data_IF_212393785807
#
_entry.id   IF_212393785807
#
_cell.length_a   1.000
_cell.length_b   1.000
_cell.length_c   1.000
_cell.angle_alpha   90.00
_cell.angle_beta   90.00
_cell.angle_gamma   90.00
#
_symmetry.space_group_name_H-M   'P 1'
#
loop_
_entity.id
_entity.type
_entity.pdbx_description
1 polymer ?
#
# COMPACT_ATOMS: atom_id res chain seq x y z
N UNK A 1 13.24 -21.85 20.22
CA UNK A 1 12.10 -21.77 20.32
C UNK A 1 11.44 -23.43 20.50
N UNK A 2 10.50 -23.53 20.92
CA UNK A 2 10.39 -24.24 21.49
C UNK A 2 8.89 -25.39 20.87
N UNK A 3 9.28 -26.34 19.70
CA UNK A 3 9.23 -27.12 18.64
C UNK A 3 7.55 -27.09 17.81
N UNK A 4 6.86 -25.77 18.23
CA UNK A 4 5.10 -25.88 17.67
C UNK A 4 5.27 -24.27 17.23
N UNK A 5 6.35 -23.19 17.47
CA UNK A 5 5.88 -21.98 17.06
C UNK A 5 6.07 -21.26 15.77
N UNK A 6 5.05 -21.24 14.79
CA UNK A 6 5.55 -20.91 13.11
C UNK A 6 5.71 -19.30 13.34
N UNK A 7 7.01 -19.57 12.64
CA UNK A 7 7.41 -18.30 12.88
C UNK A 7 7.37 -17.52 10.92
N UNK A 8 6.42 -16.22 10.94
CA UNK A 8 6.62 -15.76 9.07
C UNK A 8 7.63 -14.92 9.33
N UNK A 9 8.35 -15.10 7.63
CA UNK A 9 8.81 -13.69 7.75
C UNK A 9 8.67 -13.39 6.40
N UNK A 10 8.21 -11.89 6.55
CA UNK A 10 8.09 -11.03 4.68
C UNK A 10 8.71 -10.31 4.92
N UNK A 11 9.26 -10.15 3.29
CA UNK A 11 10.26 -9.40 2.68
C UNK A 11 10.04 -8.56 1.87
N UNK A 12 10.15 -7.62 2.19
CA UNK A 12 9.51 -6.20 1.20
C UNK A 12 10.36 -5.28 0.87
N UNK A 13 10.43 -5.18 -0.90
CA UNK A 13 11.20 -4.39 -1.55
C UNK A 13 10.34 -2.96 -1.86
N UNK A 14 10.97 -1.97 -1.58
CA UNK A 14 9.93 -0.39 -2.11
C UNK A 14 11.03 -0.31 -3.18
N UNK A 15 10.36 0.13 -4.35
CA UNK A 15 10.95 0.63 -5.56
C UNK A 15 11.98 0.11 -5.87
N UNK A 16 12.48 -1.08 -6.31
CA UNK A 16 13.74 -1.69 -6.65
C UNK A 16 14.24 -0.69 -7.71
N UNK A 17 15.37 -1.04 -8.05
CA UNK A 17 16.50 -0.53 -8.77
C UNK A 17 16.27 -1.31 -10.05
N UNK A 18 15.84 -0.96 -11.44
CA UNK A 18 15.63 -1.74 -12.61
C UNK A 18 13.92 -2.12 -12.38
N UNK A 19 12.88 -1.35 -11.52
CA UNK A 19 11.71 -1.98 -11.40
C UNK A 19 11.11 -2.82 -11.22
N UNK A 20 9.57 -3.14 -11.17
CA UNK A 20 8.75 -4.09 -10.43
C UNK A 20 9.31 -5.73 -10.33
N UNK A 21 10.24 -5.92 -11.19
CA UNK A 21 10.65 -7.35 -11.41
C UNK A 21 11.81 -7.48 -11.41
N UNK A 22 12.55 -6.32 -11.29
CA UNK A 22 14.13 -6.27 -11.45
C UNK A 22 14.22 -5.63 -9.48
N UNK A 23 15.93 -5.51 -10.00
CA UNK A 23 16.78 -5.52 -8.19
C UNK A 23 17.36 -6.52 -8.21
N UNK A 24 17.87 -6.32 -6.82
CA UNK A 24 19.14 -7.29 -6.67
C UNK A 24 18.63 -9.33 -6.54
N UNK A 25 17.03 -9.34 -6.51
CA UNK A 25 17.34 -10.67 -6.55
C UNK A 25 16.56 -11.51 -4.87
N UNK A 26 15.91 -11.85 -4.91
CA UNK A 26 14.92 -12.54 -3.45
C UNK A 26 16.90 -13.37 -2.74
N UNK A 27 16.73 -12.87 -1.29
CA UNK A 27 17.77 -13.60 -0.71
C UNK A 27 17.61 -14.87 -0.54
N UNK A 28 19.00 -15.00 -0.53
CA UNK A 28 19.00 -16.97 0.06
C UNK A 28 18.84 -17.07 1.83
N UNK A 29 17.41 -17.36 1.98
CA UNK A 29 17.71 -17.83 3.46
C UNK A 29 18.15 -19.30 3.81
N UNK A 30 19.05 -18.95 4.74
CA UNK A 30 19.78 -20.05 5.10
C UNK A 30 19.33 -20.61 6.84
N UNK A 31 18.75 -21.98 7.31
CA UNK A 31 18.49 -21.16 8.98
C UNK A 31 19.09 -22.43 9.17
N UNK A 32 20.12 -22.01 10.53
CA UNK A 32 20.72 -22.70 11.25
C UNK A 32 20.24 -23.30 12.99
N UNK A 33 20.54 -24.59 12.73
CA UNK A 33 20.35 -24.68 14.26
C UNK A 33 21.61 -24.52 15.59
N UNK A 34 21.32 -23.44 16.21
CA UNK A 34 21.73 -23.24 17.46
C UNK A 34 22.43 -23.57 18.28
N UNK A 35 22.45 -25.08 18.25
CA UNK A 35 23.37 -25.58 19.08
C UNK A 35 24.51 -26.22 18.12
N UNK A 36 23.79 -27.08 17.12
CA UNK A 36 25.03 -27.85 16.39
C UNK A 36 25.70 -26.70 15.08
N UNK A 37 24.95 -25.66 15.04
CA UNK A 37 25.34 -24.91 13.61
C UNK A 37 25.57 -25.88 12.10
N UNK A 38 24.64 -27.07 12.34
CA UNK A 38 24.47 -27.31 11.33
C UNK A 38 22.59 -26.64 10.43
N UNK A 39 22.89 -26.83 8.85
CA UNK A 39 21.61 -26.05 7.89
C UNK A 39 20.35 -26.90 8.01
N UNK A 40 19.65 -26.07 8.72
CA UNK A 40 18.21 -26.75 8.75
C UNK A 40 17.24 -26.49 7.64
N UNK A 41 16.32 -27.65 7.00
CA UNK A 41 15.81 -27.50 6.30
C UNK A 41 14.19 -27.01 6.41
N UNK A 42 14.01 -25.61 5.61
CA UNK A 42 12.75 -25.42 6.15
C UNK A 42 11.74 -25.80 5.22
N UNK A 43 10.71 -26.25 5.81
CA UNK A 43 9.49 -26.76 5.02
C UNK A 43 8.73 -25.35 4.38
N UNK A 44 8.12 -25.69 3.00
CA UNK A 44 7.76 -24.46 2.14
C UNK A 44 6.52 -24.85 2.93
N UNK A 45 5.81 -23.71 4.28
CA UNK A 45 4.78 -24.11 4.03
C UNK A 45 3.62 -22.81 3.69
N UNK A 46 2.53 -22.52 2.68
CA UNK A 46 1.78 -21.93 2.20
C UNK A 46 0.61 -21.43 2.99
N UNK A 47 0.83 -21.22 5.02
CA UNK A 47 -0.16 -21.30 5.42
C UNK A 47 -0.35 -19.78 5.63
N UNK A 48 -2.03 -19.17 5.23
CA UNK A 48 -2.16 -18.00 5.50
C UNK A 48 -2.22 -17.30 7.22
N UNK A 49 -1.98 -16.64 7.57
CA UNK A 49 -2.21 -16.61 9.34
C UNK A 49 -3.38 -16.08 9.38
N UNK A 50 -4.25 -15.84 8.36
CA UNK A 50 -5.85 -15.96 8.63
C UNK A 50 -6.53 -16.78 7.30
N UNK A 51 -7.21 -17.44 7.76
CA UNK A 51 -8.37 -17.90 6.86
C UNK A 51 -9.21 -16.86 6.29
N UNK A 52 -9.37 -17.76 4.91
CA UNK A 52 -10.21 -16.81 4.47
C UNK A 52 -12.00 -16.11 4.63
N UNK A 53 -12.47 -17.41 5.24
CA UNK A 53 -13.22 -16.24 6.11
C UNK A 53 -13.34 -15.09 6.66
N UNK A 54 -12.01 -15.09 7.86
CA UNK A 54 -11.56 -13.99 8.65
C UNK A 54 -11.35 -13.00 8.07
N UNK A 55 -10.65 -13.38 6.44
CA UNK A 55 -10.45 -12.10 5.99
C UNK A 55 -11.46 -11.45 5.47
N UNK A 56 -12.37 -12.12 4.71
CA UNK A 56 -13.79 -11.66 3.83
C UNK A 56 -15.09 -11.06 5.13
N UNK A 57 -14.87 -11.67 6.32
CA UNK A 57 -15.51 -10.75 7.38
C UNK A 57 -14.75 -9.73 7.61
N UNK A 58 -13.68 -9.27 7.87
CA UNK A 58 -13.17 -8.00 8.28
C UNK A 58 -13.03 -7.15 6.57
N UNK A 59 -13.28 -7.35 5.60
CA UNK A 59 -13.63 -6.81 4.59
C UNK A 59 -15.35 -6.37 4.53
N UNK A 60 -15.90 -7.01 4.52
CA UNK A 60 -17.35 -6.67 4.86
C UNK A 60 -17.40 -5.81 5.99
N UNK A 61 -16.71 -5.78 7.79
CA UNK A 61 -17.12 -5.36 8.21
C UNK A 61 -16.63 -3.87 7.62
N UNK A 62 -15.47 -3.52 7.06
CA UNK A 62 -14.58 -2.10 6.71
C UNK A 62 -15.62 -1.70 5.62
N UNK A 63 -17.21 -2.52 4.75
CA UNK A 63 -17.47 -1.46 3.69
C UNK A 63 -19.05 -1.59 4.73
N UNK A 64 -18.82 -1.90 5.93
CA UNK A 64 -20.44 -1.33 6.43
C UNK A 64 -20.52 -0.03 7.29
N UNK A 65 -18.91 0.82 7.40
CA UNK A 65 -18.82 1.89 7.88
C UNK A 65 -18.98 3.16 6.73
N UNK A 66 -19.26 2.65 5.39
CA UNK A 66 -19.36 3.50 3.97
C UNK A 66 -20.99 3.30 4.57
N UNK A 67 -21.68 4.87 4.97
CA UNK A 67 -22.89 4.97 4.89
C UNK A 67 -23.58 5.95 3.91
N UNK A 68 -22.67 6.54 3.49
CA UNK A 68 -22.59 8.21 2.67
C UNK A 68 -21.74 8.14 1.68
N UNK A 69 -21.79 9.03 0.72
CA UNK A 69 -20.60 8.85 -0.74
C UNK A 69 -20.01 9.89 -0.32
N UNK A 70 -19.85 10.30 0.49
CA UNK A 70 -18.48 10.94 1.79
C UNK A 70 -17.77 9.87 1.59
N UNK A 71 -16.23 9.88 0.79
CA UNK A 71 -15.31 9.55 1.02
C UNK A 71 -14.57 9.60 2.84
N UNK A 72 -14.17 8.86 3.54
CA UNK A 72 -13.95 9.25 4.85
C UNK A 72 -12.54 8.51 4.93
N UNK A 73 -11.30 9.04 5.40
CA UNK A 73 -9.87 7.95 5.49
C UNK A 73 -9.88 8.05 6.83
N UNK A 74 -9.72 6.61 7.19
CA UNK A 74 -9.22 6.24 8.57
C UNK A 74 -8.11 5.60 9.05
N UNK A 75 -7.26 5.87 9.67
CA UNK A 75 -6.18 4.91 10.83
C UNK A 75 -6.77 3.44 10.79
N UNK A 76 -6.40 2.32 10.05
CA UNK A 76 -6.71 1.15 10.59
C UNK A 76 -5.96 0.73 11.47
N UNK A 77 -6.26 -0.26 12.12
CA UNK A 77 -6.00 -1.12 13.63
C UNK A 77 -4.59 -1.89 13.08
N UNK A 78 -3.51 -1.70 14.05
CA UNK A 78 -2.33 -1.88 13.19
C UNK A 78 -2.09 -3.35 13.44
N UNK A 79 -3.03 -4.63 13.77
CA UNK A 79 -3.09 -5.50 14.04
C UNK A 79 -3.43 -5.90 12.81
N UNK A 80 -3.49 -5.65 11.31
CA UNK A 80 -3.51 -6.32 10.40
C UNK A 80 -2.57 -7.69 9.88
N UNK A 81 -2.59 -8.25 8.26
CA UNK A 81 -2.34 -9.24 8.04
C UNK A 81 -0.67 -8.72 7.98
N UNK A 82 0.43 -9.30 8.51
CA UNK A 82 1.64 -8.96 8.50
C UNK A 82 2.23 -7.54 9.05
N UNK A 83 1.60 -7.24 10.18
CA UNK A 83 1.58 -5.97 10.55
C UNK A 83 2.94 -5.07 10.69
N UNK A 84 3.53 -3.96 10.40
CA UNK A 84 5.12 -3.26 9.84
C UNK A 84 4.50 -2.23 11.05
N UNK A 85 5.50 -2.19 11.95
CA UNK A 85 5.85 -1.16 13.18
C UNK A 85 6.61 0.44 12.19
N UNK A 86 6.74 0.20 11.14
CA UNK A 86 7.58 1.55 10.48
C UNK A 86 6.42 2.12 9.22
N UNK A 87 5.58 1.69 9.23
CA UNK A 87 4.51 1.55 8.44
C UNK A 87 3.62 2.65 9.22
N UNK A 88 2.92 3.61 8.21
CA UNK A 88 1.57 4.04 8.94
C UNK A 88 0.59 4.05 7.59
N UNK A 89 -0.35 3.29 8.02
CA UNK A 89 -1.63 3.53 7.43
C UNK A 89 -2.63 4.70 7.14
N UNK A 90 -3.21 5.03 6.13
CA UNK A 90 -4.37 5.67 6.06
C UNK A 90 -5.21 4.97 5.31
N UNK A 91 -6.67 4.49 5.24
CA UNK A 91 -7.09 3.97 4.25
C UNK A 91 -9.15 4.31 4.29
N UNK A 92 -9.39 4.09 3.05
CA UNK A 92 -10.52 4.35 2.93
C UNK A 92 -11.27 3.27 1.84
N UNK A 93 -12.78 2.72 1.89
CA UNK A 93 -13.16 1.79 1.06
C UNK A 93 -13.68 2.63 -0.20
N UNK A 94 -14.14 2.20 -0.56
CA UNK A 94 -14.97 2.95 -2.23
C UNK A 94 -16.24 1.94 -2.94
N UNK A 95 -17.27 2.41 -3.38
CA UNK A 95 -17.82 1.91 -3.77
C UNK A 95 -18.01 2.66 -5.27
N UNK A 96 -17.54 2.19 -6.37
CA UNK A 96 -17.42 2.75 -7.93
C UNK A 96 -18.64 2.34 -8.22
N UNK A 97 -19.32 3.36 -8.69
CA UNK A 97 -20.89 3.21 -10.17
C UNK A 97 -19.71 3.64 -11.54
N UNK A 98 -20.05 2.99 -12.71
CA UNK A 98 -20.02 3.59 -13.89
C UNK A 98 -20.48 5.34 -14.27
N UNK A 99 -19.20 5.59 -14.28
CA UNK A 99 -19.28 7.12 -15.00
C UNK A 99 -18.60 7.80 -13.29
N UNK A 100 -18.73 7.20 -12.06
CA UNK A 100 -18.28 7.81 -10.90
C UNK A 100 -16.70 8.23 -11.36
N UNK A 101 -16.47 9.68 -10.46
CA UNK A 101 -15.29 10.34 -10.47
C UNK A 101 -14.72 10.37 -9.23
N UNK A 102 -13.99 9.77 -8.58
CA UNK A 102 -13.49 10.37 -7.10
C UNK A 102 -12.12 10.98 -7.40
N UNK A 103 -12.03 12.26 -6.55
CA UNK A 103 -11.58 13.45 -6.87
C UNK A 103 -10.70 13.31 -5.41
N UNK A 104 -9.45 13.06 -4.83
CA UNK A 104 -8.70 12.79 -3.60
C UNK A 104 -7.35 14.08 -3.16
N UNK A 105 -7.43 15.12 -2.62
CA UNK A 105 -6.87 15.74 -2.26
C UNK A 105 -5.72 15.83 -1.25
N UNK A 106 -4.38 15.89 -1.23
CA UNK A 106 -3.77 15.26 -0.07
C UNK A 106 -2.51 16.07 0.45
N UNK A 107 -2.02 16.51 1.60
CA UNK A 107 -0.57 17.28 1.56
C UNK A 107 0.34 16.33 1.78
N UNK A 108 1.44 16.16 0.46
CA UNK A 108 2.13 15.30 0.78
C UNK A 108 3.46 15.28 1.50
N UNK A 109 4.00 14.21 2.41
CA UNK A 109 5.17 14.67 3.18
C UNK A 109 6.46 14.49 2.63
N UNK A 110 7.69 15.38 2.50
CA UNK A 110 9.00 15.30 2.02
C UNK A 110 9.19 13.61 2.01
N UNK A 111 9.60 13.31 1.00
CA UNK A 111 10.19 12.20 0.88
C UNK A 111 11.95 12.22 0.17
N UNK A 112 13.08 11.56 0.60
CA UNK A 112 14.09 11.89 -0.09
C UNK A 112 14.19 11.16 -1.13
N UNK A 113 15.25 12.10 -2.41
CA UNK A 113 15.77 11.56 -3.59
C UNK A 113 16.66 11.01 -4.17
N UNK A 114 17.60 11.00 -2.37
CA UNK A 114 18.74 10.16 -2.55
C UNK A 114 18.71 10.30 -0.97
N UNK A 115 20.03 8.95 -0.80
CA UNK A 115 20.20 8.34 0.41
C UNK A 115 21.26 10.00 1.48
N UNK A 116 21.43 11.11 0.75
CA UNK A 116 21.70 12.44 1.57
C UNK A 116 20.76 13.14 2.36
N UNK A 117 19.53 12.63 1.63
CA UNK A 117 18.11 13.03 1.99
C UNK A 117 17.27 12.71 3.11
N UNK A 118 18.26 11.58 3.72
CA UNK A 118 17.47 10.57 4.62
C UNK A 118 16.95 10.87 5.75
N UNK A 119 18.08 11.81 6.44
CA UNK A 119 17.65 12.60 8.04
C UNK A 119 16.71 14.16 7.90
N UNK A 120 16.59 14.47 6.91
CA UNK A 120 16.02 15.64 6.67
C UNK A 120 14.40 15.56 5.80
N UNK A 121 14.25 14.36 5.48
CA UNK A 121 12.52 14.07 4.96
C UNK A 121 11.69 13.60 5.77
N UNK A 122 10.43 13.52 6.02
CA UNK A 122 9.44 13.32 6.21
C UNK A 122 9.16 12.08 7.20
N UNK A 123 9.27 11.53 6.08
CA UNK A 123 9.49 10.15 5.32
C UNK A 123 10.37 9.16 4.60
N UNK A 124 10.27 8.21 4.56
CA UNK A 124 11.55 7.49 3.67
C UNK A 124 10.78 7.05 2.42
N UNK A 125 9.15 6.95 2.28
CA UNK A 125 8.59 6.50 1.23
C UNK A 125 6.81 6.75 1.53
N UNK A 126 6.48 7.35 0.05
CA UNK A 126 4.79 7.33 0.48
C UNK A 126 4.30 6.61 -1.01
N UNK A 127 2.95 6.27 -0.44
CA UNK A 127 2.32 6.05 -1.60
C UNK A 127 0.60 6.40 -1.82
N UNK A 128 0.25 6.07 -2.52
CA UNK A 128 -1.94 5.70 -2.94
C UNK A 128 -1.38 4.76 -3.59
N UNK A 129 -2.10 3.85 -2.72
CA UNK A 129 -2.63 2.27 -3.98
C UNK A 129 -4.26 1.76 -3.67
N UNK A 130 -4.69 1.76 -4.85
CA UNK A 130 -5.65 1.16 -5.23
C UNK A 130 -5.78 -0.30 -5.07
N UNK A 131 -6.57 -0.75 -4.23
CA UNK A 131 -6.79 -2.25 -4.07
C UNK A 131 -8.02 -3.00 -4.54
N UNK A 132 -8.31 -4.08 -4.44
CA UNK A 132 -9.46 -5.23 -4.30
C UNK A 132 -10.06 -5.60 -2.30
N UNK A 133 -11.10 -5.99 -2.35
CA UNK A 133 -11.08 -6.41 -1.06
C UNK A 133 -10.46 -7.20 -0.59
N UNK A 134 -9.95 -7.85 -0.88
CA UNK A 134 -8.48 -9.25 -0.76
C UNK A 134 -7.78 -9.16 -0.36
N UNK A 135 -6.52 -7.96 -0.70
CA UNK A 135 -5.37 -7.56 -0.55
C UNK A 135 -4.87 -7.64 -1.95
N UNK A 136 -4.74 -7.53 -3.04
CA UNK A 136 -4.21 -7.67 -4.34
C UNK A 136 -4.48 -5.93 -4.61
N UNK A 137 -3.25 -5.32 -4.76
CA UNK A 137 -2.93 -3.94 -5.18
C UNK A 137 -3.10 -4.09 -6.95
N UNK A 138 -4.06 -3.12 -7.53
CA UNK A 138 -3.89 -2.88 -8.93
C UNK A 138 -3.17 -1.75 -9.64
N UNK A 139 -3.11 -0.66 -8.87
CA UNK A 139 -2.54 0.07 -9.45
C UNK A 139 -2.30 1.30 -8.26
N UNK A 140 -1.64 1.60 -8.40
CA UNK A 140 -0.99 2.70 -7.38
C UNK A 140 0.38 4.15 -7.77
N UNK A 141 0.22 4.65 -7.22
CA UNK A 141 1.18 5.97 -7.32
C UNK A 141 2.31 5.86 -6.26
N UNK A 142 3.22 6.36 -6.36
CA UNK A 142 3.80 6.76 -5.12
C UNK A 142 4.84 8.23 -5.72
N UNK A 143 5.97 8.77 -4.03
CA UNK A 143 6.12 9.42 -3.98
C UNK A 143 6.76 10.34 -5.61
N UNK A 144 7.43 9.77 -6.31
CA UNK A 144 8.42 10.04 -7.45
C UNK A 144 7.52 10.25 -8.17
N UNK A 145 6.16 9.82 -8.67
CA UNK A 145 5.09 9.81 -9.35
C UNK A 145 4.24 11.22 -8.72
N UNK A 146 4.23 11.88 -8.07
CA UNK A 146 3.60 12.65 -7.23
C UNK A 146 3.35 14.12 -8.34
N UNK A 147 2.10 14.40 -9.14
CA UNK A 147 2.29 15.66 -9.23
C UNK A 147 1.91 16.96 -8.38
N UNK A 148 3.13 17.50 -8.01
CA UNK A 148 2.52 18.82 -6.99
C UNK A 148 1.97 19.88 -7.03
N UNK A 149 1.19 20.35 -6.53
CA UNK A 149 0.76 21.43 -6.81
C UNK A 149 1.92 22.55 -5.59
N UNK A 150 2.26 23.89 -6.32
CA UNK A 150 2.91 24.83 -5.69
C UNK A 150 2.89 24.80 -4.27
N UNK A 151 1.94 24.51 -3.26
CA UNK A 151 1.68 24.27 -1.89
C UNK A 151 1.75 22.77 -1.56
N UNK A 152 2.67 21.91 -2.00
CA UNK A 152 2.67 20.52 -1.79
C UNK A 152 1.62 19.57 -2.14
N UNK A 153 0.67 19.80 -2.44
CA UNK A 153 -0.08 19.07 -2.23
C UNK A 153 -0.82 18.36 -4.04
N UNK A 154 -0.94 16.94 -3.92
CA UNK A 154 -1.34 15.78 -4.66
C UNK A 154 -2.97 16.26 -5.11
N UNK A 155 -3.17 16.10 -6.04
CA UNK A 155 -4.65 15.59 -6.60
C UNK A 155 -4.67 14.47 -7.71
N UNK A 156 -5.32 13.18 -6.98
CA UNK A 156 -5.47 12.08 -7.84
C UNK A 156 -6.77 12.15 -7.84
N UNK A 157 -7.27 11.96 -9.44
CA UNK A 157 -8.26 11.75 -10.26
C UNK A 157 -8.44 10.44 -10.00
N UNK A 158 -9.39 9.10 -9.54
CA UNK A 158 -9.77 7.89 -9.80
C UNK A 158 -10.71 7.97 -10.72
N UNK A 159 -10.99 7.03 -11.97
CA UNK A 159 -12.12 7.21 -12.70
C UNK A 159 -12.13 5.69 -13.64
N UNK A 160 -13.25 5.41 -14.51
CA UNK A 160 -12.85 4.38 -15.44
C UNK A 160 -11.52 5.07 -16.64
N UNK A 161 -10.83 4.25 -17.57
CA UNK A 161 -10.21 5.01 -18.34
C UNK A 161 -10.52 5.55 -19.77
N UNK A 162 -11.10 6.64 -19.58
CA UNK A 162 -11.81 7.78 -20.33
C UNK A 162 -10.92 8.84 -20.83
N UNK A 163 -10.54 8.49 -22.30
CA UNK A 163 -9.27 9.48 -22.71
C UNK A 163 -9.79 10.91 -22.30
N UNK A 164 -10.68 11.41 -22.33
CA UNK A 164 -11.60 13.07 -21.94
C UNK A 164 -11.23 13.04 -20.36
N UNK A 165 -11.60 11.98 -19.86
CA UNK A 165 -11.40 12.41 -18.08
C UNK A 165 -9.51 12.49 -18.00
N UNK A 166 -8.96 11.86 -18.25
CA UNK A 166 -7.49 11.07 -18.00
C UNK A 166 -6.81 12.37 -18.76
N UNK A 167 -6.90 12.83 -19.44
CA UNK A 167 -6.30 14.10 -20.13
C UNK A 167 -6.84 15.78 -19.85
N UNK A 168 -8.24 15.87 -19.21
CA UNK A 168 -8.55 16.95 -18.37
C UNK A 168 -7.89 16.96 -16.89
N UNK A 169 -7.77 15.57 -16.41
CA UNK A 169 -6.91 15.60 -15.20
C UNK A 169 -5.59 16.03 -15.51
N UNK A 170 -4.87 15.58 -16.44
CA UNK A 170 -3.45 15.86 -16.85
C UNK A 170 -3.23 16.76 -16.66
N UNK A 171 -3.87 17.80 -17.85
CA UNK A 171 -3.83 19.17 -18.12
C UNK A 171 -4.26 20.39 -16.63
N UNK A 172 -4.71 19.74 -15.88
CA UNK A 172 -4.66 20.12 -14.82
C UNK A 172 -3.97 20.20 -13.55
N UNK A 173 -2.87 19.61 -14.23
CA UNK A 173 -1.60 19.04 -13.52
C UNK A 173 -1.71 18.27 -12.32
N UNK A 174 -3.07 17.09 -12.47
CA UNK A 174 -3.20 16.60 -11.41
C UNK A 174 -2.25 14.63 -12.16
N UNK A 175 -2.58 13.84 -11.16
CA UNK A 175 -2.37 12.43 -11.01
C UNK A 175 -4.03 11.94 -11.41
N UNK A 176 -3.77 10.78 -12.21
CA UNK A 176 -4.67 10.40 -12.68
C UNK A 176 -4.54 8.44 -12.39
N UNK A 177 -5.36 7.71 -12.08
CA UNK A 177 -5.59 6.51 -12.10
C UNK A 177 -6.92 6.00 -12.32
N UNK A 178 -6.70 4.80 -13.22
CA UNK A 178 -7.83 4.23 -13.80
C UNK A 178 -8.21 3.35 -12.48
N UNK A 179 -9.51 3.10 -12.58
CA UNK A 179 -10.51 2.06 -11.72
C UNK A 179 -10.77 0.71 -12.93
N UNK A 180 -8.77 -0.07 -12.58
CA UNK A 180 -8.89 -1.23 -13.08
C UNK A 180 -9.60 -2.55 -12.22
N UNK A 181 -10.28 -2.33 -11.16
CA UNK A 181 -10.61 -3.33 -9.93
C UNK A 181 -11.96 -4.24 -11.14
N UNK A 182 -12.09 -5.53 -10.98
CA UNK A 182 -13.10 -6.42 -11.65
C UNK A 182 -14.48 -6.35 -10.91
N UNK A 183 -14.44 -5.46 -10.13
CA UNK A 183 -15.97 -4.95 -9.69
C UNK A 183 -16.22 -3.55 -9.37
N UNK A 184 -17.35 -3.24 -8.24
CA UNK A 184 -17.47 -1.68 -8.09
C UNK A 184 -16.96 -1.30 -6.52
N UNK A 185 -15.89 -2.58 -5.88
CA UNK A 185 -15.78 -2.14 -4.90
C UNK A 185 -14.08 -2.45 -4.28
N UNK A 186 -13.74 -1.27 -3.90
CA UNK A 186 -12.10 -1.47 -4.02
C UNK A 186 -11.67 -0.40 -2.45
N UNK A 187 -10.14 -0.71 -2.09
CA UNK A 187 -10.03 0.13 -1.40
C UNK A 187 -8.79 1.23 -1.49
N UNK A 188 -8.50 2.08 -1.19
CA UNK A 188 -7.37 2.79 -1.41
C UNK A 188 -6.45 3.05 -0.01
N UNK A 189 -5.03 2.66 0.06
CA UNK A 189 -4.14 2.75 1.21
C UNK A 189 -3.23 3.62 0.86
N UNK A 190 -3.35 4.69 1.95
CA UNK A 190 -2.09 5.86 1.91
C UNK A 190 -1.09 5.13 2.69
N UNK A 191 -0.07 5.01 2.68
CA UNK A 191 1.28 4.31 3.15
C UNK A 191 2.58 5.86 3.56
N UNK A 192 2.17 5.87 4.49
CA UNK A 192 4.04 6.27 4.89
C UNK A 192 4.79 5.28 5.93
N UNK A 193 6.48 5.17 4.89
CA UNK A 193 7.28 4.35 6.11
C UNK A 193 8.04 5.51 6.78
N UNK A 194 8.53 4.84 7.74
CA UNK A 194 9.50 5.22 8.86
C UNK A 194 9.36 6.91 8.97
N UNK A 195 7.79 6.93 9.31
CA UNK A 195 7.95 8.48 9.87
C UNK A 195 8.91 8.96 10.62
N UNK A 196 8.95 10.10 10.76
CA UNK A 196 9.68 10.99 11.97
C UNK A 196 8.86 10.83 13.06
N UNK A 197 9.41 10.67 14.29
CA UNK A 197 8.45 10.72 15.54
C UNK A 197 7.70 12.02 16.03
N UNK A 198 6.67 12.12 15.86
CA UNK A 198 5.63 12.99 16.11
C UNK A 198 4.89 13.80 15.00
N UNK A 199 5.06 13.57 13.63
CA UNK A 199 4.16 13.46 12.81
C UNK A 199 3.06 12.40 12.33
#
# INVERSE_FOLDING_TARGET
IDGEEEIALLLRYYVPAGGDLAGVGLPKIEVFDLDSKESVTIPKTSNLLMTTPQILDRINAGYSFQIDNNVRFYRGDPTGLYPNNDNQYVRTFLNYDDNDVYVIRWKVPTSPKNSSEFDSAEVRYSSMNLGDNITNNFDGIYDTQYKLDKDGFVTLVIADEIPEIREKAETAGYNFMPWTLPGNKGYLIYRNLLTKEGE
#
